data_IF_688956341164
#
_entry.id   IF_688956341164
#
_cell.length_a   1.000
_cell.length_b   1.000
_cell.length_c   1.000
_cell.angle_alpha   90.00
_cell.angle_beta   90.00
_cell.angle_gamma   90.00
#
_symmetry.space_group_name_H-M   'P 1'
#
loop_
_entity.id
_entity.type
_entity.pdbx_description
1 polymer ?
#
# COMPACT_ATOMS: atom_id res chain seq x y z
N UNK A 1 -14.92 -6.00 -21.81
CA UNK A 1 -16.10 -6.17 -22.60
C UNK A 1 -15.81 -5.78 -23.98
N UNK A 2 -16.13 -5.81 -24.94
CA UNK A 2 -14.91 -6.23 -26.32
C UNK A 2 -16.35 -5.69 -27.40
N UNK A 3 -15.73 -5.10 -28.76
CA UNK A 3 -16.40 -5.19 -30.06
C UNK A 3 -16.62 -6.56 -30.56
N UNK A 4 -17.48 -6.67 -31.72
CA UNK A 4 -17.11 -8.22 -32.80
C UNK A 4 -15.97 -8.05 -33.37
N UNK A 5 -15.21 -7.36 -33.67
CA UNK A 5 -13.58 -7.13 -34.08
C UNK A 5 -12.89 -7.45 -32.52
N UNK A 6 -13.21 -7.48 -32.00
CA UNK A 6 -12.30 -8.13 -30.17
C UNK A 6 -11.62 -7.21 -30.05
N UNK A 7 -11.68 -5.64 -29.98
CA UNK A 7 -11.53 -4.51 -29.79
C UNK A 7 -11.86 -4.11 -28.32
N UNK A 8 -11.02 -4.34 -26.89
CA UNK A 8 -11.18 -3.85 -25.61
C UNK A 8 -11.96 -2.30 -25.69
N UNK A 9 -13.21 -2.45 -25.64
CA UNK A 9 -13.77 -1.43 -25.21
C UNK A 9 -14.14 -0.84 -23.39
N UNK A 10 -14.14 -1.69 -22.41
CA UNK A 10 -14.29 -1.15 -21.34
C UNK A 10 -13.48 -2.15 -20.29
N UNK A 11 -12.76 -2.28 -19.38
CA UNK A 11 -12.43 -2.69 -18.27
C UNK A 11 -12.93 -2.43 -16.87
N UNK A 12 -13.90 -3.51 -16.29
CA UNK A 12 -13.77 -3.10 -14.81
C UNK A 12 -13.32 -4.09 -13.63
N UNK A 13 -13.23 -4.08 -12.62
CA UNK A 13 -13.20 -4.98 -11.24
C UNK A 13 -14.59 -5.09 -10.63
N UNK A 14 -14.78 -5.88 -10.23
CA UNK A 14 -15.95 -6.14 -9.34
C UNK A 14 -15.71 -6.73 -7.87
N UNK A 15 -16.12 -7.16 -6.98
CA UNK A 15 -16.26 -7.67 -5.66
C UNK A 15 -17.13 -9.05 -6.09
N UNK A 16 -18.20 -8.73 -6.93
CA UNK A 16 -18.64 -9.96 -7.04
C UNK A 16 -19.27 -9.84 -8.49
N UNK A 17 -18.92 -10.47 -9.68
CA UNK A 17 -18.64 -10.47 -11.26
C UNK A 17 -20.62 -10.12 -11.57
N UNK A 18 -20.99 -11.38 -10.67
CA UNK A 18 -22.29 -11.34 -11.49
C UNK A 18 -23.67 -10.23 -11.60
N UNK A 19 -23.30 -9.61 -9.81
CA UNK A 19 -23.86 -8.56 -9.34
C UNK A 19 -23.32 -7.52 -10.02
N UNK A 20 -22.45 -7.53 -10.52
CA UNK A 20 -22.06 -6.23 -11.28
C UNK A 20 -22.39 -6.58 -12.76
N UNK A 21 -22.44 -7.26 -13.61
CA UNK A 21 -23.02 -7.61 -14.78
C UNK A 21 -24.36 -7.31 -14.65
N UNK A 22 -24.98 -7.70 -14.14
CA UNK A 22 -26.59 -7.72 -13.51
C UNK A 22 -27.45 -6.21 -13.56
N UNK A 23 -26.15 -5.62 -12.85
CA UNK A 23 -26.25 -4.44 -12.61
C UNK A 23 -26.06 -3.30 -14.11
N UNK A 24 -25.53 -3.70 -15.13
CA UNK A 24 -25.24 -3.70 -16.45
C UNK A 24 -26.27 -3.89 -16.75
N UNK A 25 -27.07 -4.61 -17.07
CA UNK A 25 -28.34 -5.33 -17.72
C UNK A 25 -29.34 -4.53 -17.01
N UNK A 26 -29.41 -4.25 -16.17
CA UNK A 26 -30.99 -3.74 -15.33
C UNK A 26 -31.24 -2.11 -16.04
N UNK A 27 -32.42 -1.91 -16.29
CA UNK A 27 -32.35 -0.44 -16.81
C UNK A 27 -32.49 0.60 -15.57
N UNK A 28 -31.94 1.48 -15.80
CA UNK A 28 -31.39 2.68 -14.71
C UNK A 28 -30.38 1.84 -13.76
N UNK A 29 -29.53 0.74 -13.53
CA UNK A 29 -28.33 -0.03 -12.38
C UNK A 29 -26.89 0.87 -12.17
N UNK A 30 -26.50 1.33 -12.97
CA UNK A 30 -25.11 1.60 -12.96
C UNK A 30 -24.83 3.15 -12.86
N UNK A 31 -25.95 3.53 -13.32
CA UNK A 31 -26.45 5.16 -13.07
C UNK A 31 -25.02 6.09 -14.20
N UNK A 32 -24.11 5.33 -14.77
CA UNK A 32 -23.13 6.39 -15.06
C UNK A 32 -23.43 6.52 -16.69
N UNK A 33 -23.31 7.31 -17.50
CA UNK A 33 -24.03 8.06 -18.98
C UNK A 33 -23.90 7.57 -20.20
N UNK A 34 -22.25 6.69 -19.78
CA UNK A 34 -21.32 6.02 -20.99
C UNK A 34 -21.98 4.50 -20.97
N UNK A 35 -22.76 3.86 -19.87
CA UNK A 35 -22.89 2.81 -19.87
C UNK A 35 -24.20 1.99 -20.88
N UNK A 36 -24.95 2.69 -21.36
CA UNK A 36 -25.73 2.33 -22.25
C UNK A 36 -24.89 2.18 -23.68
N UNK A 37 -24.39 3.28 -24.33
CA UNK A 37 -23.72 2.97 -25.20
C UNK A 37 -22.61 2.37 -25.63
N UNK A 38 -21.81 1.95 -24.34
CA UNK A 38 -21.00 1.02 -23.86
C UNK A 38 -21.66 -0.74 -24.43
N UNK A 39 -23.01 -0.69 -23.81
CA UNK A 39 -23.41 -2.71 -24.07
C UNK A 39 -23.81 -2.14 -25.30
N UNK A 40 -24.59 -1.45 -26.41
CA UNK A 40 -24.93 -1.17 -27.46
C UNK A 40 -23.82 -1.30 -28.55
N UNK A 41 -22.62 -1.23 -28.04
CA UNK A 41 -21.11 -1.81 -29.11
C UNK A 41 -20.50 -3.04 -28.31
N UNK A 42 -21.64 -3.93 -27.05
CA UNK A 42 -20.39 -4.98 -27.06
C UNK A 42 -20.92 -6.04 -27.39
N UNK A 43 -19.70 -6.97 -28.11
CA UNK A 43 -20.19 -8.19 -28.47
C UNK A 43 -20.15 -9.28 -27.55
N UNK A 44 -18.69 -9.17 -26.97
CA UNK A 44 -18.49 -10.17 -25.62
C UNK A 44 -17.88 -9.12 -24.63
N UNK A 45 -18.78 -10.21 -23.46
CA UNK A 45 -17.56 -10.09 -22.25
C UNK A 45 -16.90 -11.08 -21.67
N UNK A 46 -15.43 -10.97 -21.01
CA UNK A 46 -14.51 -12.04 -20.55
C UNK A 46 -14.29 -11.17 -19.16
N UNK A 47 -13.99 -12.24 -18.66
CA UNK A 47 -14.15 -12.46 -16.53
C UNK A 47 -12.73 -12.88 -16.64
N UNK A 48 -12.19 -12.69 -15.27
CA UNK A 48 -10.77 -12.93 -15.12
C UNK A 48 -10.82 -13.54 -13.27
N UNK A 49 -10.78 -14.05 -13.42
CA UNK A 49 -11.03 -14.48 -11.84
C UNK A 49 -9.75 -13.79 -11.05
N UNK A 50 -10.15 -12.94 -9.70
CA UNK A 50 -8.60 -12.86 -8.66
C UNK A 50 -8.97 -13.43 -7.59
N UNK A 51 -7.65 -13.81 -6.58
CA UNK A 51 -8.04 -14.11 -5.15
C UNK A 51 -8.23 -13.58 -4.19
N UNK A 52 -7.99 -12.26 -4.67
CA UNK A 52 -8.90 -10.73 -3.57
C UNK A 52 -8.85 -9.79 -4.60
N UNK A 53 -10.01 -8.51 -4.18
CA UNK A 53 -10.23 -7.54 -4.46
C UNK A 53 -9.08 -6.99 -4.83
N UNK A 54 -7.59 -6.54 -4.09
CA UNK A 54 -6.66 -5.63 -4.37
C UNK A 54 -5.84 -6.34 -5.81
N UNK A 55 -5.62 -7.59 -5.57
CA UNK A 55 -5.43 -8.27 -7.18
C UNK A 55 -6.53 -7.68 -8.16
N UNK A 56 -8.00 -7.87 -8.13
CA UNK A 56 -9.13 -7.59 -9.22
C UNK A 56 -8.71 -5.89 -9.78
N UNK A 57 -8.05 -5.09 -8.32
CA UNK A 57 -8.02 -3.57 -8.55
C UNK A 57 -6.35 -3.82 -9.57
N UNK A 58 -5.51 -4.46 -9.01
CA UNK A 58 -4.45 -4.64 -10.23
C UNK A 58 -4.39 -5.23 -11.40
N UNK A 59 -5.34 -5.85 -11.42
CA UNK A 59 -5.54 -6.41 -13.20
C UNK A 59 -6.16 -5.48 -13.83
N UNK A 60 -7.19 -4.92 -13.14
CA UNK A 60 -7.73 -3.66 -13.82
C UNK A 60 -7.01 -2.43 -14.42
N UNK A 61 -5.97 -1.83 -13.39
CA UNK A 61 -5.38 -1.15 -13.90
C UNK A 61 -4.29 -1.42 -14.89
N UNK A 62 -3.44 -2.73 -14.89
CA UNK A 62 -2.88 -3.67 -16.05
C UNK A 62 -3.64 -3.12 -17.19
N UNK A 63 -4.99 -3.49 -17.21
CA UNK A 63 -5.49 -3.70 -18.71
C UNK A 63 -6.30 -2.59 -19.09
N UNK A 64 -5.95 -1.71 -17.83
CA UNK A 64 -6.96 -0.43 -18.66
C UNK A 64 -5.33 0.46 -19.31
N UNK A 65 -4.20 0.52 -18.98
CA UNK A 65 -2.93 0.73 -19.42
C UNK A 65 -2.87 0.06 -20.75
N UNK A 66 -2.50 -0.90 -21.08
CA UNK A 66 -2.40 -2.06 -21.83
C UNK A 66 -3.37 -1.64 -22.94
N UNK A 67 -4.57 -1.36 -22.46
CA UNK A 67 -5.53 -1.54 -23.83
C UNK A 67 -5.80 -0.26 -24.24
N UNK A 68 -5.83 1.10 -23.42
CA UNK A 68 -6.95 2.29 -23.55
C UNK A 68 -7.38 2.27 -24.02
N UNK A 69 -8.83 1.32 -23.19
CA UNK A 69 -10.03 1.07 -23.53
C UNK A 69 -10.94 2.57 -23.42
N UNK A 70 -11.86 3.02 -24.98
CA UNK A 70 -12.24 4.22 -24.61
C UNK A 70 -13.57 4.30 -24.04
N UNK A 71 -14.13 3.33 -23.78
CA UNK A 71 -14.73 3.91 -22.35
C UNK A 71 -14.71 3.67 -20.51
N UNK A 72 -13.17 3.70 -20.81
CA UNK A 72 -12.62 3.62 -19.43
C UNK A 72 -12.69 5.48 -19.29
N UNK A 73 -12.96 5.83 -18.34
CA UNK A 73 -13.42 7.55 -17.96
C UNK A 73 -11.94 7.74 -17.67
N UNK A 74 -11.88 7.01 -15.89
CA UNK A 74 -10.93 7.28 -15.13
C UNK A 74 -9.78 6.42 -15.26
N UNK A 75 -8.55 6.14 -14.76
CA UNK A 75 -7.57 5.56 -15.22
C UNK A 75 -6.91 5.49 -15.96
N UNK A 76 -6.92 6.99 -17.18
CA UNK A 76 -6.14 7.01 -18.36
C UNK A 76 -5.06 7.55 -18.28
N UNK A 77 -5.40 8.66 -17.17
CA UNK A 77 -3.69 8.71 -16.57
C UNK A 77 -2.93 8.12 -15.87
N UNK A 78 -1.78 8.41 -16.78
CA UNK A 78 -0.51 7.53 -16.04
C UNK A 78 -0.20 7.43 -14.35
N UNK A 79 -0.57 7.59 -13.65
CA UNK A 79 -0.95 7.51 -12.33
C UNK A 79 -0.91 6.31 -12.44
N UNK A 80 0.71 5.72 -11.70
CA UNK A 80 0.91 4.84 -11.34
C UNK A 80 0.66 4.64 -10.04
N UNK A 81 0.14 3.32 -9.38
CA UNK A 81 -0.73 3.67 -7.99
C UNK A 81 0.71 3.41 -7.13
N UNK A 82 0.44 4.45 -5.54
CA UNK A 82 1.97 4.48 -5.09
C UNK A 82 1.53 2.96 -4.50
N UNK A 83 3.28 2.83 -3.71
CA UNK A 83 3.76 1.62 -3.14
C UNK A 83 4.86 2.23 -1.85
N UNK A 84 4.93 1.43 -0.68
CA UNK A 84 5.71 1.83 -0.26
C UNK A 84 6.89 0.82 -0.43
N UNK A 85 8.01 1.42 -0.45
CA UNK A 85 9.57 0.57 -0.83
C UNK A 85 9.95 0.71 0.67
N UNK A 86 10.89 -0.45 1.13
CA UNK A 86 11.84 -0.40 1.75
C UNK A 86 12.97 -1.54 1.40
N UNK A 87 14.02 -0.58 1.37
CA UNK A 87 15.61 -1.24 1.28
C UNK A 87 16.18 -1.71 2.12
N UNK A 88 16.52 -3.19 2.87
CA UNK A 88 17.30 -3.75 3.73
C UNK A 88 18.38 -3.42 3.95
N UNK A 89 19.07 -3.46 2.86
CA UNK A 89 20.53 -3.10 2.02
C UNK A 89 21.02 -2.00 2.80
N UNK A 90 20.11 -0.52 2.64
CA UNK A 90 20.51 0.62 3.61
C UNK A 90 20.63 0.81 5.42
N UNK A 91 21.38 1.24 5.20
CA UNK A 91 22.36 1.02 6.45
C UNK A 91 21.07 1.86 7.89
N UNK A 92 20.22 2.66 7.30
CA UNK A 92 18.93 2.72 8.03
C UNK A 92 17.77 2.65 7.36
N UNK A 93 16.97 1.51 7.31
CA UNK A 93 16.02 1.19 6.00
C UNK A 93 14.96 2.19 6.22
N UNK A 94 14.50 2.39 5.47
CA UNK A 94 13.15 2.91 6.09
C UNK A 94 11.69 3.28 4.82
N UNK A 95 10.62 3.59 5.08
CA UNK A 95 9.41 3.32 4.19
C UNK A 95 9.62 4.80 3.43
N UNK A 96 9.61 3.90 1.84
CA UNK A 96 9.71 5.25 0.95
C UNK A 96 8.73 5.40 0.21
N UNK A 97 7.96 6.30 -0.52
CA UNK A 97 6.60 6.54 -1.42
C UNK A 97 7.30 6.07 -2.83
N UNK A 98 6.92 5.40 -3.50
CA UNK A 98 7.33 5.03 -4.90
C UNK A 98 6.21 5.18 -5.46
N UNK A 99 6.19 5.25 -7.55
CA UNK A 99 4.88 4.67 -8.23
C UNK A 99 5.24 3.29 -9.17
N UNK A 100 6.60 2.84 -9.47
CA UNK A 100 7.19 1.58 -9.53
C UNK A 100 8.08 0.68 -8.99
N UNK A 101 7.59 -0.05 -8.96
CA UNK A 101 8.71 -1.26 -8.87
C UNK A 101 9.91 -1.30 -9.11
N UNK A 102 10.98 -0.70 -8.59
CA UNK A 102 12.30 -1.83 -9.60
C UNK A 102 12.59 -2.80 -9.41
N UNK A 103 13.62 -3.83 -10.17
CA UNK A 103 14.38 -4.78 -10.17
C UNK A 103 15.60 -4.61 -9.12
N UNK A 104 15.47 -3.48 -7.84
CA UNK A 104 16.04 -3.71 -7.12
C UNK A 104 16.67 -4.17 -5.59
N UNK A 105 15.67 -5.15 -5.96
CA UNK A 105 15.51 -6.59 -4.68
C UNK A 105 15.30 -5.44 -3.48
N UNK A 106 14.63 -4.57 -3.32
CA UNK A 106 13.68 -3.98 -2.20
C UNK A 106 12.61 -5.02 -2.31
N UNK A 107 11.98 -4.63 -1.00
CA UNK A 107 10.49 -4.86 -0.63
C UNK A 107 9.62 -3.64 -0.79
N UNK A 108 8.42 -4.32 -1.44
CA UNK A 108 7.36 -3.01 -1.69
C UNK A 108 6.19 -3.87 -1.12
N UNK A 109 5.44 -2.77 -0.92
CA UNK A 109 3.89 -3.23 -0.22
C UNK A 109 2.95 -2.27 -0.80
N UNK A 110 1.40 -2.53 -1.10
CA UNK A 110 0.66 -1.90 -1.98
C UNK A 110 0.22 -2.69 -3.05
N UNK A 111 -0.49 -2.33 -4.16
CA UNK A 111 -0.73 -0.70 -4.14
C UNK A 111 -1.70 -0.14 -3.36
N UNK A 112 -1.53 1.33 -2.93
CA UNK A 112 -2.56 2.17 -2.42
C UNK A 112 -2.99 2.80 -3.50
N UNK A 113 -5.01 2.65 -3.46
CA UNK A 113 -5.70 3.45 -4.66
C UNK A 113 -5.44 5.00 -4.53
N UNK A 114 -4.88 5.39 -3.33
CA UNK A 114 -4.76 6.92 -3.39
C UNK A 114 -3.82 7.46 -2.50
N UNK A 115 -3.21 8.53 -3.10
CA UNK A 115 -1.96 8.96 -1.68
C UNK A 115 -2.62 9.56 -0.48
N UNK A 116 -4.13 9.73 0.06
CA UNK A 116 -4.19 9.61 1.44
C UNK A 116 -4.00 8.56 1.98
N UNK A 117 -4.66 7.14 1.53
CA UNK A 117 -4.19 6.41 2.29
C UNK A 117 -3.13 5.79 2.47
N UNK A 118 -2.18 6.02 1.57
CA UNK A 118 -1.23 5.28 2.02
C UNK A 118 -0.05 6.55 2.95
N UNK A 119 -0.74 7.66 2.76
CA UNK A 119 0.17 8.95 4.30
C UNK A 119 -0.53 8.25 5.23
N UNK A 120 -1.86 7.83 5.88
CA UNK A 120 -2.47 7.78 6.66
C UNK A 120 -1.46 6.06 6.85
N UNK A 121 -1.56 5.24 5.85
CA UNK A 121 -0.60 3.90 6.74
C UNK A 121 0.43 4.37 7.06
N UNK A 122 1.53 5.02 6.43
CA UNK A 122 2.81 5.71 7.13
C UNK A 122 2.72 6.75 8.51
N UNK A 123 1.70 7.77 8.65
CA UNK A 123 1.04 7.98 9.58
C UNK A 123 1.33 6.80 11.10
N UNK A 124 0.32 5.92 10.68
CA UNK A 124 -0.10 4.90 11.48
C UNK A 124 1.10 3.88 11.88
N UNK A 125 1.90 3.86 10.78
CA UNK A 125 3.54 3.20 10.77
C UNK A 125 4.55 4.00 12.14
N UNK A 126 4.72 4.76 11.38
CA UNK A 126 5.28 5.96 12.02
C UNK A 126 5.09 5.86 13.80
N UNK A 127 4.19 5.58 14.16
CA UNK A 127 3.28 5.88 15.13
C UNK A 127 3.74 4.36 16.51
N UNK A 128 3.21 3.33 15.44
CA UNK A 128 3.84 2.24 15.65
C UNK A 128 5.38 1.64 16.00
N UNK A 129 5.65 2.28 15.21
CA UNK A 129 7.43 1.58 15.22
C UNK A 129 8.26 3.12 15.12
N UNK A 130 9.16 3.16 15.73
CA UNK A 130 9.73 4.17 16.01
C UNK A 130 10.99 4.70 14.87
N UNK A 131 10.53 4.48 13.52
CA UNK A 131 11.46 4.54 12.58
C UNK A 131 11.83 5.86 12.31
N UNK A 132 13.04 5.81 11.54
CA UNK A 132 13.69 7.12 10.47
C UNK A 132 12.15 7.84 9.78
N UNK A 133 11.95 8.80 9.97
CA UNK A 133 10.77 8.90 8.86
C UNK A 133 11.49 10.79 8.16
N UNK A 134 12.60 10.93 8.41
CA UNK A 134 13.17 12.38 7.52
C UNK A 134 13.82 12.18 6.16
N UNK A 135 13.74 13.10 5.16
CA UNK A 135 14.54 12.34 4.40
C UNK A 135 15.79 12.23 3.98
N UNK A 136 15.78 11.79 2.90
CA UNK A 136 17.61 11.02 2.68
C UNK A 136 18.18 12.88 3.18
N UNK A 137 17.69 13.87 2.27
CA UNK A 137 18.81 15.02 2.88
C UNK A 137 18.80 15.43 4.04
N UNK A 138 17.92 15.26 4.49
CA UNK A 138 17.89 15.88 6.11
C UNK A 138 18.82 15.07 7.15
N UNK A 139 18.38 13.45 6.86
CA UNK A 139 18.96 12.23 7.54
C UNK A 139 20.41 12.31 6.95
N UNK A 140 21.46 13.02 6.00
CA UNK A 140 22.79 13.17 6.04
C UNK A 140 23.40 14.28 6.97
N UNK A 141 22.64 15.64 6.60
CA UNK A 141 22.54 16.83 7.06
C UNK A 141 22.67 17.00 8.54
N UNK A 142 21.88 15.99 9.47
CA UNK A 142 21.83 15.90 11.18
C UNK A 142 22.94 15.64 11.57
N UNK A 143 22.74 16.84 12.96
CA UNK A 143 23.46 16.52 13.74
C UNK A 143 23.22 16.28 14.66
N UNK A 144 22.16 17.15 15.48
CA UNK A 144 21.29 17.19 16.35
C UNK A 144 19.98 16.43 16.19
N UNK A 145 19.29 15.52 17.41
CA UNK A 145 18.16 15.02 17.51
C UNK A 145 16.97 15.74 16.91
N UNK A 146 15.88 15.32 16.53
CA UNK A 146 14.50 16.20 16.17
C UNK A 146 13.43 16.05 17.25
N UNK A 147 12.48 16.83 17.23
CA UNK A 147 11.04 16.47 18.34
C UNK A 147 10.62 15.15 18.07
N UNK A 148 10.82 14.62 16.55
CA UNK A 148 10.50 12.93 16.44
C UNK A 148 11.26 12.05 17.16
N UNK A 149 12.39 12.34 17.70
CA UNK A 149 13.32 11.67 18.64
C UNK A 149 12.73 12.09 19.73
N UNK A 150 12.78 13.66 20.46
CA UNK A 150 12.53 13.91 22.04
C UNK A 150 11.36 13.12 22.16
N UNK A 151 10.14 13.22 21.19
CA UNK A 151 8.79 12.67 21.58
C UNK A 151 8.76 10.61 21.41
N UNK A 152 9.57 10.35 21.07
CA UNK A 152 9.33 9.24 21.25
C UNK A 152 9.41 8.08 19.77
N UNK A 153 8.72 9.13 18.45
CA UNK A 153 8.30 8.68 17.50
C UNK A 153 9.26 8.03 16.01
N UNK A 154 10.62 8.53 16.96
CA UNK A 154 11.82 8.11 15.76
C UNK A 154 12.97 7.98 17.01
N UNK A 155 13.73 6.75 17.03
CA UNK A 155 14.98 6.70 17.67
C UNK A 155 16.63 7.39 16.96
N UNK A 156 15.82 8.00 16.18
CA UNK A 156 17.39 9.04 16.08
C UNK A 156 18.78 8.91 15.37
N UNK A 157 18.32 7.39 14.71
CA UNK A 157 19.24 7.00 13.57
C UNK A 157 20.25 8.09 12.76
N UNK A 158 19.83 9.24 12.61
CA UNK A 158 20.65 10.48 11.36
C UNK A 158 21.49 11.25 12.67
N UNK A 159 21.00 11.26 13.95
CA UNK A 159 22.04 11.88 15.11
C UNK A 159 23.03 10.96 15.52
N UNK A 160 22.99 9.72 15.23
CA UNK A 160 23.84 8.67 15.33
C UNK A 160 23.43 8.15 17.09
N UNK A 161 22.10 8.49 17.42
CA UNK A 161 21.94 7.69 18.64
C UNK A 161 21.21 6.39 19.12
N UNK A 162 21.54 5.68 17.96
CA UNK A 162 21.04 3.88 17.91
C UNK A 162 21.72 3.30 16.64
N UNK A 163 22.63 2.23 16.87
CA UNK A 163 23.29 1.23 15.99
C UNK A 163 22.43 1.02 15.04
N UNK A 164 23.21 0.52 14.02
CA UNK A 164 22.73 -0.40 12.75
C UNK A 164 21.87 -1.81 13.34
N UNK A 165 22.32 -2.53 14.51
CA UNK A 165 22.01 -3.10 14.83
C UNK A 165 20.70 -3.78 15.69
N UNK A 166 20.96 -2.27 16.66
CA UNK A 166 19.68 -2.29 17.05
C UNK A 166 18.46 -1.87 16.15
N UNK A 167 18.39 -1.47 15.19
CA UNK A 167 17.75 -0.44 14.17
C UNK A 167 16.91 -1.58 13.90
N UNK A 168 17.57 -2.93 13.03
CA UNK A 168 17.08 -3.46 12.32
C UNK A 168 15.90 -4.42 12.73
N UNK A 169 15.66 -4.53 14.17
CA UNK A 169 14.61 -5.25 14.39
C UNK A 169 13.31 -4.52 14.68
N UNK A 170 13.36 -3.23 14.73
CA UNK A 170 12.37 -2.07 14.63
C UNK A 170 12.01 -2.25 12.91
N UNK A 171 12.41 -2.03 12.38
CA UNK A 171 12.56 -2.38 10.69
C UNK A 171 11.56 -3.99 10.34
N UNK A 172 12.07 -4.84 10.97
CA UNK A 172 11.69 -6.22 10.54
C UNK A 172 10.16 -6.07 11.43
N UNK A 173 9.77 -5.66 12.42
CA UNK A 173 8.70 -6.03 13.36
C UNK A 173 7.91 -4.86 12.14
N UNK A 174 7.93 -3.46 11.42
CA UNK A 174 7.43 -2.97 10.86
C UNK A 174 6.85 -3.90 9.52
N UNK A 175 8.27 -4.36 8.97
CA UNK A 175 7.97 -5.20 7.40
C UNK A 175 6.85 -6.37 8.06
N UNK A 176 7.19 -7.18 9.01
CA UNK A 176 5.95 -7.95 9.89
C UNK A 176 4.71 -7.60 9.24
N UNK A 177 4.13 -6.38 10.06
CA UNK A 177 3.55 -5.27 10.45
C UNK A 177 2.70 -5.10 8.94
N UNK A 178 3.27 -4.81 7.92
CA UNK A 178 2.93 -4.53 6.59
C UNK A 178 2.64 -5.81 5.60
N UNK A 179 2.96 -7.13 5.95
CA UNK A 179 2.66 -8.03 5.18
C UNK A 179 1.77 -8.78 5.86
N UNK A 180 1.07 -8.19 7.02
CA UNK A 180 -0.17 -8.74 7.49
C UNK A 180 -0.24 -10.06 8.74
N UNK A 181 1.34 -10.18 9.24
CA UNK A 181 1.58 -11.01 10.31
C UNK A 181 1.16 -10.45 11.32
N UNK A 182 0.42 -9.43 11.32
CA UNK A 182 0.64 -8.87 13.05
C UNK A 182 -0.04 -9.76 14.30
N UNK A 183 -0.65 -10.65 13.94
CA UNK A 183 -1.09 -11.15 15.41
C UNK A 183 0.37 -11.89 15.83
N UNK A 184 0.99 -12.47 15.62
CA UNK A 184 2.54 -13.32 15.85
C UNK A 184 2.96 -11.79 16.86
N UNK A 185 2.93 -10.83 16.15
CA UNK A 185 3.69 -9.15 16.24
C UNK A 185 2.73 -8.94 17.47
N UNK A 186 1.25 -8.77 17.55
CA UNK A 186 0.69 -8.54 19.14
C UNK A 186 1.03 -9.63 19.84
N UNK A 187 1.34 -10.92 19.47
CA UNK A 187 1.67 -12.15 20.97
C UNK A 187 2.77 -11.86 21.31
N UNK A 188 3.98 -11.27 20.76
CA UNK A 188 5.30 -10.95 21.28
C UNK A 188 4.86 -9.57 21.74
N UNK A 189 4.65 -8.84 21.53
CA UNK A 189 4.47 -7.51 22.58
C UNK A 189 3.43 -7.44 23.65
N UNK A 190 2.33 -8.76 23.74
CA UNK A 190 2.13 -9.21 25.17
C UNK A 190 3.07 -9.74 25.59
N UNK A 191 3.38 -10.58 25.23
CA UNK A 191 4.26 -11.24 25.99
C UNK A 191 5.38 -10.31 27.06
N UNK A 192 5.90 -9.34 25.74
CA UNK A 192 6.80 -8.29 26.02
C UNK A 192 6.80 -7.76 27.34
N UNK A 193 5.15 -6.88 27.39
CA UNK A 193 4.97 -6.07 28.07
C UNK A 193 4.33 -6.80 29.69
N UNK A 194 3.70 -8.09 29.32
CA UNK A 194 3.65 -8.51 30.43
C UNK A 194 5.07 -9.49 31.72
N UNK A 195 5.69 -9.56 30.15
CA UNK A 195 7.53 -9.77 31.29
C UNK A 195 7.69 -8.22 32.02
N UNK A 196 7.36 -7.22 31.50
CA UNK A 196 8.00 -5.54 32.08
C UNK A 196 6.84 -5.48 33.04
N UNK A 197 5.66 -5.85 33.28
CA UNK A 197 4.70 -5.72 34.44
C UNK A 197 5.06 -6.35 35.69
N UNK A 198 5.55 -7.56 34.95
CA UNK A 198 6.22 -8.15 36.33
C UNK A 198 7.31 -7.88 37.31
N UNK A 199 8.02 -7.45 35.89
CA UNK A 199 9.13 -6.77 36.94
C UNK A 199 9.62 -5.27 37.38
N UNK A 200 7.65 -4.65 37.36
CA UNK A 200 7.60 -3.57 37.89
C UNK A 200 7.99 -2.14 37.34
N UNK A 201 8.63 -2.67 35.91
CA UNK A 201 8.83 -1.47 34.77
C UNK A 201 7.70 -1.06 34.09
N UNK A 202 6.45 -0.57 34.54
CA UNK A 202 5.24 0.14 34.05
C UNK A 202 5.61 1.46 33.45
N UNK A 203 6.91 2.08 33.10
CA UNK A 203 6.34 2.72 32.15
C UNK A 203 7.38 2.26 30.71
N UNK A 204 7.93 1.52 30.86
CA UNK A 204 8.25 0.59 29.61
C UNK A 204 7.47 -0.44 28.58
N UNK A 205 6.19 -0.80 29.76
CA UNK A 205 5.14 -1.48 29.26
C UNK A 205 4.04 -0.83 28.60
N UNK A 206 3.91 0.47 28.19
CA UNK A 206 3.22 1.32 28.10
C UNK A 206 3.05 1.84 26.28
#
# INVERSE_FOLDING_TARGET
MSDGRGKILYVGKAKNLRARLHNYASGGGDGRPQIPYLLGRTASVRCILTSTEKEALLLENTLIKEHRPSFNIFLRDDKEYLLLRIDRREKYPRPELVRRVAKDGAMYFGPFSSARGIRETLRILYRLFPLCSCSRKKFSSRTRPCINYQIGRCVGACAGMISREEYLPLVDNAVRFLRGNYRDLLKSWKAEMNGLAKEMRFEEAA
#
